data_IF_759547270298
#
_entry.id   IF_759547270298
#
_cell.length_a   1.000
_cell.length_b   1.000
_cell.length_c   1.000
_cell.angle_alpha   90.00
_cell.angle_beta   90.00
_cell.angle_gamma   90.00
#
_symmetry.space_group_name_H-M   'P 1'
#
loop_
_entity.id
_entity.type
_entity.pdbx_description
1 polymer ?
#
# COMPACT_ATOMS: atom_id res chain seq x y z
N UNK A 1 -7.41 14.64 -25.97
CA UNK A 1 -8.14 13.82 -25.67
C UNK A 1 -7.22 13.45 -23.87
N UNK A 2 -7.95 13.53 -22.75
CA UNK A 2 -7.14 13.56 -21.85
C UNK A 2 -6.89 11.80 -22.18
N UNK A 3 -5.15 11.57 -21.22
CA UNK A 3 -5.04 9.94 -21.95
C UNK A 3 -5.42 9.24 -20.47
N UNK A 4 -5.72 7.80 -20.26
CA UNK A 4 -6.46 7.22 -19.44
C UNK A 4 -5.71 6.97 -18.23
N UNK A 5 -4.37 7.46 -18.37
CA UNK A 5 -3.26 8.12 -17.00
C UNK A 5 -3.57 9.34 -16.59
N UNK A 6 -3.85 10.16 -17.32
CA UNK A 6 -4.65 11.44 -16.72
C UNK A 6 -5.54 11.29 -15.71
N UNK A 7 -6.72 9.74 -16.10
CA UNK A 7 -7.75 9.78 -15.17
C UNK A 7 -6.96 9.01 -13.90
N UNK A 8 -6.69 8.18 -13.74
CA UNK A 8 -5.26 7.66 -13.23
C UNK A 8 -4.97 8.58 -11.53
N UNK A 9 -4.04 9.29 -12.14
CA UNK A 9 -3.58 9.99 -11.66
C UNK A 9 -4.51 11.11 -11.02
N UNK A 10 -5.54 11.43 -11.65
CA UNK A 10 -6.48 12.03 -10.94
C UNK A 10 -7.26 11.11 -10.25
N UNK A 11 -7.66 10.17 -9.94
CA UNK A 11 -8.00 9.54 -9.21
C UNK A 11 -6.68 9.27 -7.88
N UNK A 12 -5.91 8.73 -8.34
CA UNK A 12 -4.20 8.98 -6.84
C UNK A 12 -4.25 10.17 -6.36
N UNK A 13 -4.45 11.30 -7.02
CA UNK A 13 -4.52 12.46 -6.19
C UNK A 13 -5.74 12.95 -5.24
N UNK A 14 -7.19 12.55 -5.46
CA UNK A 14 -8.15 12.38 -4.65
C UNK A 14 -8.23 11.87 -3.15
N UNK A 15 -7.31 10.43 -4.02
CA UNK A 15 -7.01 9.02 -2.51
C UNK A 15 -5.47 9.79 -1.69
N UNK A 16 -4.88 10.59 -2.16
CA UNK A 16 -3.80 10.79 -1.38
C UNK A 16 -4.60 11.89 -0.22
N UNK A 17 -5.57 12.92 -1.08
CA UNK A 17 -5.73 14.38 -0.26
C UNK A 17 -6.79 13.77 0.74
N UNK A 18 -7.25 12.77 0.13
CA UNK A 18 -8.10 11.94 1.22
C UNK A 18 -7.60 11.18 2.43
N UNK A 19 -6.45 10.98 2.22
CA UNK A 19 -5.12 10.38 3.34
C UNK A 19 -4.90 11.56 4.00
N UNK A 20 -4.47 12.24 3.22
CA UNK A 20 -3.95 13.53 4.28
C UNK A 20 -5.07 14.20 5.40
N UNK A 21 -6.04 14.05 4.68
CA UNK A 21 -7.02 14.72 6.06
C UNK A 21 -7.66 13.18 6.96
N UNK A 22 -7.01 12.52 6.98
CA UNK A 22 -7.13 11.44 7.76
C UNK A 22 -5.40 11.68 8.86
N UNK A 23 -4.89 12.05 8.48
CA UNK A 23 -3.71 12.58 9.27
C UNK A 23 -3.60 13.31 10.38
N UNK A 24 -4.08 14.52 10.86
CA UNK A 24 -4.27 14.78 11.85
C UNK A 24 -5.04 13.91 13.00
N UNK A 25 -6.17 13.05 12.49
CA UNK A 25 -6.63 11.82 13.85
C UNK A 25 -5.41 10.86 14.08
N UNK A 26 -4.88 10.39 13.23
CA UNK A 26 -3.72 9.74 14.03
C UNK A 26 -2.84 10.36 14.89
N UNK A 27 -2.69 11.81 14.17
CA UNK A 27 -1.41 12.50 15.24
C UNK A 27 -2.28 12.88 16.74
N UNK A 28 -3.35 12.74 16.65
CA UNK A 28 -4.52 13.07 17.69
C UNK A 28 -3.98 11.50 19.09
N UNK A 29 -4.55 10.86 18.37
CA UNK A 29 -4.25 9.27 18.87
C UNK A 29 -3.24 8.96 19.12
N UNK A 30 -1.84 9.25 18.73
CA UNK A 30 -0.64 9.50 19.20
C UNK A 30 -0.03 10.15 20.34
N UNK A 31 -1.13 11.48 20.38
CA UNK A 31 -0.50 12.55 21.41
C UNK A 31 -1.24 12.29 22.47
N UNK A 32 -2.66 11.98 22.74
CA UNK A 32 -3.47 11.96 24.00
C UNK A 32 -4.41 10.95 24.07
N UNK A 33 -4.47 10.27 22.70
CA UNK A 33 -5.07 9.06 22.84
C UNK A 33 -6.58 8.90 21.76
N UNK A 34 -7.38 8.39 21.60
CA UNK A 34 -8.38 8.37 20.73
C UNK A 34 -9.31 9.24 21.12
N UNK A 35 -9.76 10.09 20.69
CA UNK A 35 -10.61 11.05 21.82
C UNK A 35 -12.65 10.69 20.58
N UNK A 36 -12.22 10.33 19.16
CA UNK A 36 -12.62 10.34 18.55
C UNK A 36 -13.70 8.86 18.82
N UNK A 37 -15.00 8.68 18.11
CA UNK A 37 -15.86 7.48 17.82
C UNK A 37 -15.18 6.36 17.32
N UNK A 38 -15.79 5.36 17.26
CA UNK A 38 -15.90 3.78 17.06
C UNK A 38 -15.54 4.03 14.88
N UNK A 39 -17.00 4.97 14.70
CA UNK A 39 -16.94 5.03 13.18
C UNK A 39 -16.13 6.02 12.59
N UNK A 40 -15.30 6.98 13.33
CA UNK A 40 -14.19 7.68 12.66
C UNK A 40 -13.00 6.93 12.81
N UNK A 41 -12.96 5.89 13.86
CA UNK A 41 -11.72 4.81 13.86
C UNK A 41 -11.66 4.06 12.46
N UNK A 42 -12.52 3.35 12.53
CA UNK A 42 -12.90 2.61 11.46
C UNK A 42 -12.93 3.30 10.02
N UNK A 43 -13.11 4.65 9.79
CA UNK A 43 -13.37 5.29 8.58
C UNK A 43 -11.71 5.23 8.34
N UNK A 44 -10.52 6.11 9.23
CA UNK A 44 -9.31 6.45 8.99
C UNK A 44 -8.86 5.18 8.59
N UNK A 45 -8.83 4.02 9.59
CA UNK A 45 -8.11 2.44 9.06
C UNK A 45 -8.79 1.80 7.26
N UNK A 46 -9.60 2.73 7.35
CA UNK A 46 -10.19 2.21 5.42
C UNK A 46 -9.88 3.12 4.42
N UNK A 47 -9.72 4.03 4.89
CA UNK A 47 -9.67 5.38 3.78
C UNK A 47 -7.74 4.99 3.79
N UNK A 48 -7.22 4.80 4.96
CA UNK A 48 -5.92 4.13 4.64
C UNK A 48 -5.26 3.26 3.99
N UNK A 49 -5.88 1.78 4.35
CA UNK A 49 -6.15 0.79 3.31
C UNK A 49 -6.23 1.00 2.00
N UNK A 50 -7.28 1.47 1.84
CA UNK A 50 -7.80 2.07 0.65
C UNK A 50 -6.62 2.79 -0.32
N UNK A 51 -6.38 3.96 -0.04
CA UNK A 51 -5.38 4.64 -0.17
C UNK A 51 -3.87 4.08 -1.09
N UNK A 52 -3.41 3.24 0.33
CA UNK A 52 -1.97 2.07 -0.12
C UNK A 52 -2.35 1.58 -1.34
N UNK A 53 -3.46 0.73 -1.27
CA UNK A 53 -3.51 -0.51 -2.21
C UNK A 53 -3.80 0.40 -3.46
N UNK A 54 -4.41 0.74 -3.53
CA UNK A 54 -5.33 1.82 -5.13
C UNK A 54 -3.92 2.30 -5.48
N UNK A 55 -3.15 3.31 -4.91
CA UNK A 55 -1.95 3.84 -5.44
C UNK A 55 -0.65 2.94 -5.99
N UNK A 56 -0.70 1.79 -5.30
CA UNK A 56 0.41 1.07 -5.79
C UNK A 56 0.06 -0.20 -6.71
N UNK A 57 -1.67 -0.38 -6.98
CA UNK A 57 -2.18 -0.83 -8.19
C UNK A 57 -2.55 0.36 -9.24
N UNK A 58 -2.53 1.00 -8.77
CA UNK A 58 -2.31 2.41 -10.38
C UNK A 58 -1.13 2.78 -10.63
N UNK A 59 -0.19 2.43 -9.76
CA UNK A 59 1.39 2.94 -10.18
C UNK A 59 1.91 1.52 -11.19
N UNK A 60 1.34 0.15 -10.38
CA UNK A 60 1.64 -0.77 -11.34
C UNK A 60 1.29 -0.76 -12.70
N UNK A 61 -0.02 -0.57 -13.02
CA UNK A 61 -1.05 -0.05 -14.14
C UNK A 61 -0.19 0.91 -14.83
N UNK A 62 0.03 2.08 -14.48
CA UNK A 62 0.82 2.79 -15.05
C UNK A 62 1.70 2.63 -15.92
N UNK A 63 2.55 1.36 -15.12
CA UNK A 63 3.90 1.10 -15.84
C UNK A 63 3.58 -0.40 -16.37
N UNK A 64 2.25 -1.25 -16.89
CA UNK A 64 2.15 -1.96 -17.59
C UNK A 64 1.53 -1.35 -18.84
N UNK A 65 0.99 -0.13 -18.51
CA UNK A 65 0.44 0.89 -20.07
C UNK A 65 1.33 1.07 -20.61
N UNK A 66 2.59 1.42 -19.80
CA UNK A 66 3.64 1.93 -20.42
C UNK A 66 4.68 0.77 -21.02
N UNK A 67 4.71 -0.27 -20.88
CA UNK A 67 5.25 -1.77 -21.19
C UNK A 67 4.72 -1.83 -22.27
N UNK A 68 2.96 -1.86 -22.49
CA UNK A 68 2.24 -2.03 -24.01
C UNK A 68 2.69 -1.03 -24.80
N UNK A 69 2.80 0.07 -24.57
CA UNK A 69 2.77 1.16 -25.91
C UNK A 69 4.50 1.23 -26.30
N UNK A 70 5.37 0.73 -25.58
CA UNK A 70 6.69 0.84 -25.94
C UNK A 70 6.93 -0.97 -26.82
N UNK A 71 6.19 -1.41 -26.36
CA UNK A 71 6.91 -3.04 -26.87
C UNK A 71 6.24 -3.88 -27.73
N UNK A 72 4.68 -3.16 -27.60
CA UNK A 72 3.79 -3.40 -28.89
C UNK A 72 3.29 -2.05 -29.46
N UNK A 73 4.40 -1.58 -30.07
CA UNK A 73 3.49 -0.71 -31.01
C UNK A 73 2.38 -0.86 -31.95
N UNK A 74 1.25 -0.70 -31.21
CA UNK A 74 -0.08 -1.30 -31.67
C UNK A 74 -1.26 -1.11 -32.57
N UNK A 75 -0.69 -1.81 -33.47
CA UNK A 75 -1.74 -1.31 -34.21
C UNK A 75 -3.59 -2.58 -34.31
N UNK A 76 -3.76 -2.62 -32.90
CA UNK A 76 -5.19 -3.36 -32.70
C UNK A 76 -5.75 -3.28 -31.21
N UNK A 77 -5.38 -1.63 -30.81
CA UNK A 77 -5.84 -1.42 -29.52
C UNK A 77 -6.81 -1.29 -28.78
N UNK A 78 -7.93 -1.36 -29.36
CA UNK A 78 -9.16 -1.50 -28.82
C UNK A 78 -9.53 -2.24 -27.66
N UNK A 79 -9.67 -3.49 -28.24
CA UNK A 79 -10.53 -4.92 -27.55
C UNK A 79 -9.35 -5.05 -26.15
N UNK A 80 -8.01 -5.03 -26.47
CA UNK A 80 -7.03 -5.58 -25.24
C UNK A 80 -6.89 -4.69 -24.37
N UNK A 81 -7.38 -3.36 -24.45
CA UNK A 81 -6.86 -2.20 -23.83
C UNK A 81 -8.37 -2.15 -23.17
N UNK A 82 -9.82 -2.56 -23.32
CA UNK A 82 -10.50 -2.80 -22.38
C UNK A 82 -10.90 -4.07 -21.42
N UNK A 83 -9.89 -5.42 -22.09
CA UNK A 83 -9.90 -5.97 -21.31
C UNK A 83 -8.74 -5.49 -19.93
N UNK A 84 -8.08 -5.01 -20.34
CA UNK A 84 -6.92 -4.99 -19.76
C UNK A 84 -7.51 -3.58 -18.39
N UNK A 85 -8.25 -2.74 -18.89
CA UNK A 85 -9.02 -1.80 -18.17
C UNK A 85 -10.28 -2.42 -17.37
N UNK A 86 -11.08 -3.06 -17.73
CA UNK A 86 -11.63 -4.77 -17.08
C UNK A 86 -10.68 -5.11 -15.99
N UNK A 87 -9.92 -5.81 -16.14
CA UNK A 87 -8.98 -6.55 -15.14
C UNK A 87 -8.67 -5.36 -14.10
N UNK A 88 -8.40 -4.31 -14.40
CA UNK A 88 -7.63 -3.66 -13.30
C UNK A 88 -8.57 -2.63 -12.72
N UNK A 89 -10.04 -2.72 -13.49
CA UNK A 89 -10.72 -1.90 -12.32
C UNK A 89 -11.09 -3.02 -11.80
N UNK A 90 -11.45 -4.84 -12.17
CA UNK A 90 -11.69 -5.91 -10.84
C UNK A 90 -10.26 -5.64 -10.21
N UNK A 91 -9.00 -5.98 -10.60
CA UNK A 91 -7.97 -5.54 -10.26
C UNK A 91 -7.95 -4.74 -8.91
N UNK A 92 -7.94 -3.78 -8.99
CA UNK A 92 -8.47 -2.98 -7.94
C UNK A 92 -9.47 -2.60 -6.94
N UNK A 93 -10.59 -3.21 -7.43
CA UNK A 93 -11.83 -2.98 -6.60
C UNK A 93 -11.98 -4.12 -5.57
N UNK A 94 -11.62 -5.28 -6.39
CA UNK A 94 -11.56 -6.77 -5.28
C UNK A 94 -10.91 -7.07 -3.66
N UNK A 95 -9.06 -6.30 -4.74
CA UNK A 95 -8.44 -6.16 -3.07
C UNK A 95 -8.86 -5.32 -2.48
N UNK A 96 -9.20 -4.54 -3.04
CA UNK A 96 -10.01 -2.99 -2.08
C UNK A 96 -11.19 -3.81 -1.11
N UNK A 97 -12.32 -4.65 -1.89
CA UNK A 97 -13.04 -4.78 -1.22
C UNK A 97 -12.89 -5.58 0.00
N UNK A 98 -11.69 -6.79 -0.17
CA UNK A 98 -11.51 -7.85 0.13
C UNK A 98 -10.73 -7.49 1.02
N UNK A 99 -10.09 -6.28 1.87
CA UNK A 99 -8.90 -5.78 2.57
C UNK A 99 -9.68 -4.53 3.73
N UNK A 100 -10.69 -4.03 2.76
CA UNK A 100 -11.95 -3.04 4.00
C UNK A 100 -12.73 -3.79 4.78
N UNK A 101 -13.04 -5.00 4.08
CA UNK A 101 -14.02 -6.00 5.21
C UNK A 101 -12.98 -6.16 6.60
N UNK A 102 -12.00 -6.89 7.04
CA UNK A 102 -11.16 -7.10 8.04
C UNK A 102 -10.75 -5.76 8.73
N UNK A 103 -10.56 -5.07 8.13
CA UNK A 103 -10.30 -3.80 8.89
C UNK A 103 -11.75 -2.95 9.49
N UNK A 104 -12.99 -2.88 8.57
CA UNK A 104 -14.16 -2.85 8.85
C UNK A 104 -14.80 -3.79 10.07
N UNK A 105 -14.11 -4.99 10.49
CA UNK A 105 -14.66 -6.06 11.15
C UNK A 105 -13.70 -5.92 12.53
N UNK A 106 -12.70 -5.47 12.56
CA UNK A 106 -11.38 -5.83 13.97
C UNK A 106 -11.19 -4.14 14.12
N UNK A 107 -10.95 -3.18 13.43
CA UNK A 107 -11.11 -2.05 13.83
C UNK A 107 -11.79 -1.25 14.70
N UNK A 108 -11.27 -0.94 15.84
CA UNK A 108 -12.61 -0.80 17.04
C UNK A 108 -11.50 -0.01 17.96
N UNK A 109 -13.04 0.44 18.58
CA UNK A 109 -11.85 1.54 19.75
C UNK A 109 -11.95 0.44 21.13
N UNK A 110 -10.63 0.58 21.78
CA UNK A 110 -10.37 0.00 23.09
C UNK A 110 -9.86 0.90 24.29
N UNK A 111 -10.20 0.49 25.22
CA UNK A 111 -10.04 1.24 26.72
C UNK A 111 -8.60 0.34 27.64
N UNK A 112 -8.28 0.84 27.19
CA UNK A 112 -6.38 0.58 27.78
C UNK A 112 -6.04 1.39 29.28
N UNK A 113 -6.57 0.77 30.53
CA UNK A 113 -6.11 1.65 31.62
C UNK A 113 -6.88 3.10 31.59
N UNK A 114 -7.74 3.65 31.16
CA UNK A 114 -8.40 4.70 31.04
C UNK A 114 -8.30 5.65 29.89
N UNK A 115 -7.38 5.17 28.83
CA UNK A 115 -6.97 5.62 27.96
C UNK A 115 -7.56 5.10 26.53
N UNK A 116 -8.46 5.64 25.30
CA UNK A 116 -8.87 4.89 24.50
C UNK A 116 -7.94 5.33 23.42
N UNK A 117 -7.66 3.85 22.57
CA UNK A 117 -7.07 3.62 21.87
C UNK A 117 -7.99 3.19 20.50
N UNK A 118 -7.21 3.74 18.97
CA UNK A 118 -8.08 2.92 18.16
C UNK A 118 -7.03 1.91 17.44
N UNK A 119 -7.64 0.85 17.12
CA UNK A 119 -6.58 -0.43 17.45
C UNK A 119 -7.56 -2.00 16.41
N UNK A 120 -6.61 -2.38 15.90
CA UNK A 120 -7.33 -3.77 15.08
C UNK A 120 -7.41 -4.92 16.41
N UNK A 121 -8.75 -5.10 16.73
CA UNK A 121 -8.95 -5.82 17.80
C UNK A 121 -9.79 -7.38 17.26
N UNK A 122 -8.23 -7.85 17.46
CA UNK A 122 -8.68 -9.47 16.83
C UNK A 122 -9.17 -10.40 17.92
N UNK A 123 -9.80 -11.71 17.60
CA UNK A 123 -10.33 -12.59 18.53
C UNK A 123 -9.74 -13.11 19.78
N UNK A 124 -9.51 -13.30 20.51
CA UNK A 124 -9.00 -13.44 22.05
C UNK A 124 -8.43 -15.01 21.51
N UNK A 125 -9.21 -15.88 21.23
CA UNK A 125 -9.27 -17.66 21.01
C UNK A 125 -8.29 -17.43 20.04
N UNK A 126 -8.16 -17.04 19.00
CA UNK A 126 -7.17 -17.02 17.45
C UNK A 126 -6.11 -15.74 17.52
N UNK A 127 -5.90 -15.00 18.49
CA UNK A 127 -5.48 -13.41 17.78
C UNK A 127 -4.19 -13.78 17.07
N UNK A 128 -3.23 -14.61 17.36
CA UNK A 128 -2.48 -14.79 16.91
C UNK A 128 -2.04 -15.59 15.61
N UNK A 129 -3.39 -16.09 14.80
CA UNK A 129 -3.47 -17.24 14.01
C UNK A 129 -4.12 -15.07 13.07
N UNK A 130 -5.29 -15.10 13.65
CA UNK A 130 -5.55 -13.75 12.94
C UNK A 130 -4.63 -12.77 12.23
N UNK A 131 -3.52 -12.43 13.34
CA UNK A 131 -2.66 -11.14 13.53
C UNK A 131 -1.92 -11.48 12.61
N UNK A 132 -1.34 -12.74 12.64
CA UNK A 132 -0.41 -13.14 11.59
C UNK A 132 -0.84 -12.87 10.44
N UNK A 133 -1.52 -14.37 9.97
CA UNK A 133 -2.93 -13.99 8.68
C UNK A 133 -3.35 -12.40 7.87
N UNK A 134 -3.57 -11.72 8.36
CA UNK A 134 -3.79 -10.31 7.98
C UNK A 134 -2.58 -9.77 7.75
N UNK A 135 -1.68 -9.60 8.35
CA UNK A 135 -0.09 -9.20 8.25
C UNK A 135 0.62 -9.93 6.96
N UNK A 136 0.08 -10.87 6.82
CA UNK A 136 0.91 -11.51 5.75
C UNK A 136 0.10 -11.08 4.07
N UNK A 137 -1.35 -11.42 4.50
CA UNK A 137 -2.08 -10.76 3.52
C UNK A 137 -1.75 -9.30 3.05
N UNK A 138 -1.64 -8.27 4.54
CA UNK A 138 -0.94 -7.08 3.88
C UNK A 138 -0.11 -6.96 3.06
N UNK A 139 1.15 -7.43 3.36
CA UNK A 139 2.78 -7.54 2.93
C UNK A 139 2.58 -8.05 1.22
N UNK A 140 1.72 -9.28 1.40
CA UNK A 140 1.72 -9.72 -0.08
C UNK A 140 1.15 -9.00 -0.87
N UNK A 141 -0.38 -8.19 -0.76
CA UNK A 141 -0.97 -7.91 -1.74
C UNK A 141 -0.04 -6.38 -1.33
N UNK A 142 0.19 -5.91 -0.63
CA UNK A 142 1.11 -4.26 -0.31
C UNK A 142 2.16 -4.09 -1.18
N UNK A 143 3.16 -4.74 -1.21
CA UNK A 143 4.18 -5.11 -1.56
C UNK A 143 5.09 -5.99 -2.30
N UNK A 144 4.52 -7.33 -1.88
CA UNK A 144 4.72 -9.04 -3.13
C UNK A 144 3.80 -8.77 -4.48
N UNK A 145 3.01 -8.52 -4.73
CA UNK A 145 2.43 -8.38 -5.78
C UNK A 145 2.63 -7.45 -6.62
N UNK A 146 2.33 -6.05 -6.33
CA UNK A 146 3.16 -5.29 -6.99
C UNK A 146 4.47 -4.85 -7.21
N UNK A 147 4.69 -5.58 -6.36
CA UNK A 147 6.56 -4.75 -6.34
C UNK A 147 7.00 -6.45 -7.65
N UNK A 148 6.57 -7.34 -7.78
CA UNK A 148 6.91 -8.29 -9.08
C UNK A 148 6.46 -7.66 -10.14
N UNK A 149 4.61 -7.01 -10.20
CA UNK A 149 4.43 -6.34 -11.86
C UNK A 149 5.47 -5.44 -11.89
N UNK A 150 6.03 -4.32 -10.90
CA UNK A 150 6.38 -3.15 -11.46
C UNK A 150 8.11 -3.43 -11.49
N UNK A 151 8.54 -4.77 -11.23
CA UNK A 151 9.85 -5.06 -11.50
C UNK A 151 9.96 -5.82 -12.80
N UNK A 152 9.17 -6.90 -13.00
CA UNK A 152 9.06 -7.32 -14.46
C UNK A 152 8.57 -6.70 -15.70
N UNK A 153 7.86 -5.53 -15.38
CA UNK A 153 7.23 -4.45 -16.33
C UNK A 153 8.49 -3.21 -17.11
N UNK A 154 9.03 -3.12 -15.79
CA UNK A 154 10.82 -2.24 -16.13
C UNK A 154 12.04 -2.89 -16.46
N UNK A 155 11.98 -4.06 -15.75
CA UNK A 155 13.23 -4.96 -16.56
C UNK A 155 13.04 -4.96 -18.10
N UNK A 156 12.02 -5.46 -18.49
CA UNK A 156 11.28 -5.25 -20.02
C UNK A 156 11.56 -4.04 -21.03
N UNK A 157 10.96 -3.11 -20.26
CA UNK A 157 10.94 -1.63 -20.39
C UNK A 157 12.50 -1.34 -20.95
N UNK A 158 13.76 -1.49 -19.56
CA UNK A 158 14.79 -1.19 -19.80
C UNK A 158 15.90 -1.97 -20.65
N UNK A 159 15.80 -2.90 -21.14
CA UNK A 159 15.78 -3.55 -22.02
C UNK A 159 15.41 -3.69 -23.47
N UNK A 160 14.58 -2.71 -23.66
CA UNK A 160 14.08 -2.05 -24.91
C UNK A 160 14.23 -1.07 -25.17
N UNK A 161 14.74 -0.23 -24.41
CA UNK A 161 14.76 1.58 -24.50
C UNK A 161 16.58 1.76 -23.91
N UNK A 162 17.17 0.33 -23.97
CA UNK A 162 18.78 0.79 -24.12
C UNK A 162 19.35 0.57 -25.53
N UNK A 163 18.14 -0.38 -26.64
CA UNK A 163 18.14 0.30 -27.58
C UNK A 163 17.47 0.82 -29.08
N UNK A 164 16.53 2.04 -27.77
CA UNK A 164 15.87 3.10 -28.49
C UNK A 164 16.90 4.46 -28.60
N UNK A 165 16.83 5.63 -29.24
CA UNK A 165 17.68 7.01 -29.41
C UNK A 165 15.77 7.72 -28.59
N UNK A 166 14.88 7.64 -28.02
CA UNK A 166 13.94 8.61 -27.86
C UNK A 166 13.84 8.93 -26.68
N UNK A 167 14.24 10.42 -26.51
CA UNK A 167 14.76 11.49 -25.68
C UNK A 167 13.12 11.50 -24.33
N UNK A 168 12.00 11.88 -25.02
CA UNK A 168 10.89 11.68 -24.62
C UNK A 168 10.50 10.40 -23.44
N UNK A 169 10.54 9.34 -24.00
CA UNK A 169 10.23 8.16 -23.35
C UNK A 169 11.07 7.83 -22.35
N UNK A 170 12.83 8.28 -22.26
CA UNK A 170 13.42 7.90 -21.55
C UNK A 170 12.95 8.99 -20.12
N UNK A 171 12.55 10.19 -20.80
CA UNK A 171 12.14 11.05 -19.26
C UNK A 171 11.01 10.96 -18.44
N UNK A 172 10.22 10.39 -19.24
CA UNK A 172 8.77 9.49 -18.56
C UNK A 172 9.05 8.87 -17.76
N UNK A 173 9.76 7.98 -18.29
CA UNK A 173 10.25 6.84 -17.10
C UNK A 173 11.31 6.62 -16.33
N UNK A 174 11.94 7.81 -15.77
CA UNK A 174 12.55 8.43 -14.81
C UNK A 174 11.55 8.94 -13.57
N UNK A 175 10.67 9.84 -14.32
CA UNK A 175 9.48 10.13 -13.40
C UNK A 175 9.09 8.96 -12.88
N UNK A 176 8.90 7.93 -13.39
CA UNK A 176 7.91 6.95 -13.27
C UNK A 176 8.74 6.16 -11.80
N UNK A 177 9.99 5.57 -12.22
CA UNK A 177 10.80 5.08 -11.79
C UNK A 177 11.19 5.38 -10.32
N UNK A 178 11.54 6.76 -10.34
CA UNK A 178 11.47 7.89 -9.10
C UNK A 178 10.44 7.43 -8.15
N UNK A 179 9.26 7.29 -8.57
CA UNK A 179 7.83 7.21 -7.96
C UNK A 179 7.89 5.91 -7.16
N UNK A 180 8.33 5.02 -7.84
CA UNK A 180 8.56 4.04 -7.39
C UNK A 180 9.51 3.48 -6.63
N UNK A 181 10.97 4.02 -6.68
CA UNK A 181 12.08 3.90 -5.79
C UNK A 181 11.57 4.70 -4.39
N UNK A 182 11.01 6.04 -4.66
CA UNK A 182 10.42 6.60 -3.38
C UNK A 182 9.20 5.58 -2.73
N UNK A 183 8.32 5.19 -3.32
CA UNK A 183 7.32 4.06 -2.79
C UNK A 183 7.86 2.88 -1.85
N UNK A 184 8.42 1.99 -2.79
CA UNK A 184 9.43 1.40 -1.60
C UNK A 184 10.35 1.35 -0.68
N UNK A 185 11.29 2.78 -0.57
CA UNK A 185 12.43 3.13 0.26
C UNK A 185 10.97 4.02 1.55
N UNK A 186 9.45 4.05 1.01
CA UNK A 186 9.31 4.58 2.05
C UNK A 186 8.57 3.03 3.22
N UNK A 187 7.78 1.99 2.11
CA UNK A 187 7.33 1.48 2.53
C UNK A 187 8.34 0.14 3.11
N UNK A 188 8.84 -0.35 2.28
CA UNK A 188 10.18 -1.51 2.45
C UNK A 188 10.00 -1.47 3.79
N UNK A 189 10.70 -0.45 4.66
CA UNK A 189 11.18 -0.50 5.94
C UNK A 189 10.38 -0.75 7.31
N UNK A 190 8.58 0.11 6.36
CA UNK A 190 7.47 -0.68 8.10
C UNK A 190 7.50 -1.72 7.92
N UNK A 191 7.23 -2.88 6.15
CA UNK A 191 7.04 -3.99 6.31
C UNK A 191 8.42 -5.02 6.90
N UNK A 192 9.46 -4.97 6.73
CA UNK A 192 10.51 -5.68 7.41
C UNK A 192 9.87 -5.53 8.95
N UNK A 193 9.87 -4.14 9.42
CA UNK A 193 9.93 -4.58 10.88
C UNK A 193 8.79 -5.32 11.43
N UNK A 194 7.33 -4.99 10.48
CA UNK A 194 6.08 -5.52 11.30
C UNK A 194 6.97 -7.46 10.53
N UNK A 195 6.94 -7.60 9.51
CA UNK A 195 7.74 -8.89 9.71
C UNK A 195 8.95 -9.48 10.52
N UNK A 196 9.63 -8.99 10.83
CA UNK A 196 10.45 -9.31 12.45
C UNK A 196 9.44 -9.22 13.74
N UNK A 197 8.74 -8.58 14.09
CA UNK A 197 8.19 -8.22 14.90
C UNK A 197 6.83 -9.65 14.94
N UNK A 198 6.41 -9.79 13.48
CA UNK A 198 5.14 -11.10 13.69
C UNK A 198 5.96 -12.77 13.22
N UNK A 199 7.37 -12.81 13.59
CA UNK A 199 8.55 -13.61 13.84
C UNK A 199 8.42 -13.68 15.00
N UNK A 200 8.63 -12.70 15.67
CA UNK A 200 8.89 -12.99 17.54
C UNK A 200 7.89 -13.25 17.98
N UNK A 201 6.52 -12.79 17.46
CA UNK A 201 5.33 -13.32 17.87
C UNK A 201 5.19 -14.90 18.11
N UNK A 202 5.66 -15.33 16.71
CA UNK A 202 5.56 -16.71 16.54
C UNK A 202 6.35 -17.82 17.32
N UNK A 203 7.35 -16.49 17.97
CA UNK A 203 8.28 -17.75 18.86
C UNK A 203 9.43 -18.03 17.84
N UNK A 204 9.87 -17.40 17.00
CA UNK A 204 10.92 -18.10 16.07
C UNK A 204 12.06 -17.51 15.98
N UNK A 205 11.91 -15.94 16.97
CA UNK A 205 13.03 -15.17 16.86
C UNK A 205 12.96 -14.58 18.48
N UNK A 206 14.32 -15.03 19.79
CA UNK A 206 13.90 -14.63 20.94
C UNK A 206 14.38 -13.06 20.45
N UNK A 207 13.27 -12.47 21.31
CA UNK A 207 13.65 -10.96 21.78
C UNK A 207 14.14 -10.69 22.81
N UNK A 208 15.42 -9.54 23.02
CA UNK A 208 14.92 -9.68 24.41
C UNK A 208 14.03 -8.00 24.60
N UNK A 209 14.19 -7.63 25.69
CA UNK A 209 12.90 -6.69 26.50
C UNK A 209 14.04 -5.47 25.70
N UNK A 210 14.94 -5.02 25.88
CA UNK A 210 15.51 -3.80 25.04
C UNK A 210 15.23 -3.73 23.38
N UNK A 211 15.12 -5.31 22.45
CA UNK A 211 15.07 -5.24 21.37
C UNK A 211 13.69 -5.35 20.77
N UNK A 212 12.70 -5.49 21.66
CA UNK A 212 11.29 -5.63 21.75
C UNK A 212 11.16 -3.81 21.63
N UNK A 213 11.50 -3.07 22.39
CA UNK A 213 11.40 -1.70 22.24
C UNK A 213 11.58 -1.26 21.54
N UNK A 214 13.03 -1.41 20.96
CA UNK A 214 13.47 -0.98 20.17
C UNK A 214 12.77 -0.83 18.97
N UNK A 215 12.38 -2.39 18.82
CA UNK A 215 11.59 -2.62 17.19
C UNK A 215 9.87 -1.50 17.31
N UNK A 216 9.65 -1.69 18.40
CA UNK A 216 7.89 -1.00 18.29
C UNK A 216 8.43 0.66 18.29
N UNK A 217 9.57 0.93 18.58
CA UNK A 217 9.91 2.25 18.11
C UNK A 217 9.96 2.36 16.36
N UNK A 218 10.98 1.44 15.86
CA UNK A 218 11.30 1.30 14.53
C UNK A 218 9.89 1.28 13.86
N UNK A 219 9.00 0.71 14.15
CA UNK A 219 7.51 0.09 13.48
C UNK A 219 6.89 1.46 13.63
N UNK A 220 6.86 2.57 14.43
CA UNK A 220 6.51 4.02 14.59
C UNK A 220 6.65 4.79 13.72
N UNK A 221 8.07 4.71 13.55
CA UNK A 221 8.93 5.72 12.87
C UNK A 221 8.88 5.11 11.29
N UNK A 222 9.02 3.92 11.15
CA UNK A 222 8.67 2.90 9.65
C UNK A 222 7.57 3.52 9.12
N UNK A 223 6.29 3.30 9.82
CA UNK A 223 4.82 3.44 9.63
C UNK A 223 4.58 4.87 9.59
N UNK A 224 5.48 6.41 9.97
CA UNK A 224 4.88 7.64 9.89
C UNK A 224 6.05 7.88 8.51
N UNK A 225 7.11 7.25 8.20
CA UNK A 225 7.62 7.09 7.13
C UNK A 225 6.58 6.46 5.64
N UNK A 226 6.39 5.53 5.94
CA UNK A 226 5.15 5.01 5.42
C UNK A 226 3.94 5.61 4.83
N UNK A 227 3.70 6.69 5.49
CA UNK A 227 2.17 7.74 5.24
C UNK A 227 3.01 8.96 4.91
N UNK A 228 4.14 9.18 4.67
CA UNK A 228 4.96 10.14 3.78
C UNK A 228 5.57 10.07 2.51
#
# INVERSE_FOLDING_TARGET
>A
SRTMTDKYRLHLSVEDLLFVFTLPFWSVDAAIGWYFKDFLCKAVHVIYTVNLYSSVLILAFISLDRYLAIVHATNSQGSRKLLAEKIVYAGVWLPAILLTVPDVVFASVSDIEGNFVCDRIYPVENREHWTVGFRFLHITVGLVLPGLIILTCYCVIISKLSHSKGHQKRKALKTTVILILAFFACWLPYYICLTIDTFGLLGLLKFDCYMDNTLHKWISITEALAFF
#
